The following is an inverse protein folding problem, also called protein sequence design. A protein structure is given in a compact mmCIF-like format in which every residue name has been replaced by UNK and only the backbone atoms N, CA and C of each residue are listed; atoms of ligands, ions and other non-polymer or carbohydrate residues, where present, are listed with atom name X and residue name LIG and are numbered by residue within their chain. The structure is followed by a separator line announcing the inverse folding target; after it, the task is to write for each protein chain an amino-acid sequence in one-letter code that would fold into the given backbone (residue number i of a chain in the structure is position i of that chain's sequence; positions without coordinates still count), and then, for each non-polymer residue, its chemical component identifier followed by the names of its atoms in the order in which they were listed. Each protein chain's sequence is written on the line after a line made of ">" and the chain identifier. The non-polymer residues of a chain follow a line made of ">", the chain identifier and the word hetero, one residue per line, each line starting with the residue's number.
data_IF_838849522788
#
_entry.id   IF_838849522788
#
_cell.length_a   1.000
_cell.length_b   1.000
_cell.length_c   1.000
_cell.angle_alpha   90.00
_cell.angle_beta   90.00
_cell.angle_gamma   90.00
#
_symmetry.space_group_name_H-M   'P 1'
#
loop_
_entity.id
_entity.type
_entity.pdbx_description
1 polymer ?
#
# COMPACT_ATOMS: atom_id res chain seq x y z
N UNK A 1 -65.06 24.40 8.46
CA UNK A 1 -64.76 25.27 7.70
C UNK A 1 -63.63 26.60 8.04
N UNK A 2 -62.33 26.18 7.08
CA UNK A 2 -61.33 27.74 6.96
C UNK A 2 -60.92 27.78 8.05
N UNK A 3 -59.24 27.53 8.09
CA UNK A 3 -58.04 28.19 7.17
C UNK A 3 -57.75 29.70 7.95
N UNK A 4 -56.64 29.64 9.06
CA UNK A 4 -55.49 30.51 8.80
C UNK A 4 -54.38 29.88 9.35
N UNK A 5 -53.43 29.99 8.70
CA UNK A 5 -52.01 29.00 8.93
C UNK A 5 -51.49 30.60 9.18
N UNK A 6 -50.51 30.89 10.60
CA UNK A 6 -49.14 31.96 10.73
C UNK A 6 -48.58 31.10 10.16
N UNK A 7 -47.54 31.59 9.38
CA UNK A 7 -46.53 31.17 9.04
C UNK A 7 -45.25 32.83 9.79
N UNK A 8 -44.54 31.81 11.17
CA UNK A 8 -43.19 32.93 11.47
C UNK A 8 -42.53 32.61 10.79
N UNK A 9 -41.66 33.45 9.97
CA UNK A 9 -40.41 33.49 9.54
C UNK A 9 -39.54 34.29 10.41
N UNK A 10 -38.13 33.96 10.55
CA UNK A 10 -37.08 33.81 11.18
C UNK A 10 -36.97 33.06 11.71
N UNK A 11 -35.52 32.33 11.18
CA UNK A 11 -34.34 33.14 10.63
C UNK A 11 -33.28 31.90 10.24
N UNK A 12 -33.17 31.81 9.18
CA UNK A 12 -32.43 31.07 8.36
C UNK A 12 -30.71 31.66 7.61
N UNK A 13 -29.62 31.13 8.08
CA UNK A 13 -28.43 31.94 7.68
C UNK A 13 -27.84 33.13 7.84
N UNK A 14 -27.30 33.62 8.90
CA UNK A 14 -26.23 33.94 8.74
C UNK A 14 -25.24 33.46 8.27
N UNK A 15 -25.58 33.62 7.12
CA UNK A 15 -24.16 32.88 6.27
C UNK A 15 -23.24 33.98 6.81
N UNK A 16 -22.02 32.92 7.45
CA UNK A 16 -20.24 33.75 7.52
C UNK A 16 -20.32 33.52 5.90
N UNK A 17 -19.39 34.76 5.73
CA UNK A 17 -18.89 35.27 4.66
C UNK A 17 -17.49 34.48 4.61
N UNK A 18 -17.28 33.09 4.72
CA UNK A 18 -16.32 32.20 3.97
C UNK A 18 -15.68 33.12 3.41
N UNK A 19 -13.95 33.30 3.64
CA UNK A 19 -13.32 34.24 2.72
C UNK A 19 -13.38 33.70 1.48
N UNK A 20 -13.53 34.46 0.19
CA UNK A 20 -13.89 33.83 -1.57
C UNK A 20 -12.16 32.84 -1.92
N UNK A 21 -10.89 33.80 -1.20
CA UNK A 21 -9.95 33.19 -1.13
C UNK A 21 -9.46 32.53 0.39
N UNK A 22 -9.02 31.07 0.54
CA UNK A 22 -8.96 30.71 1.30
C UNK A 22 -7.12 30.39 1.94
N UNK A 23 -6.71 30.80 1.37
CA UNK A 23 -4.88 31.16 1.12
C UNK A 23 -4.04 31.40 0.00
N UNK A 24 -2.99 31.45 0.37
CA UNK A 24 -1.99 31.43 -0.78
C UNK A 24 -0.85 30.57 -0.52
N UNK A 25 -0.71 30.07 -1.73
CA UNK A 25 -0.23 28.72 -1.49
C UNK A 25 0.89 29.01 -2.49
N UNK A 26 2.73 27.75 -2.04
CA UNK A 26 2.99 27.80 -2.67
C UNK A 26 3.45 26.37 -3.36
N UNK A 27 3.51 25.75 -4.54
CA UNK A 27 3.56 24.29 -5.33
C UNK A 27 5.29 24.78 -5.59
N UNK A 28 5.77 24.11 -5.48
CA UNK A 28 7.19 23.56 -5.92
C UNK A 28 7.08 22.91 -6.95
N UNK A 29 7.74 23.03 -8.32
CA UNK A 29 7.67 22.93 -9.68
C UNK A 29 8.69 22.48 -10.41
N UNK A 30 9.82 22.56 -9.95
CA UNK A 30 11.33 21.88 -10.35
C UNK A 30 12.08 21.91 -8.84
N UNK A 31 12.82 20.89 -8.97
CA UNK A 31 14.23 21.02 -7.78
C UNK A 31 14.95 20.97 -9.15
N UNK A 32 16.17 22.01 -9.03
CA UNK A 32 17.10 22.16 -9.69
C UNK A 32 18.21 21.42 -9.16
N UNK A 33 18.40 20.58 -8.38
CA UNK A 33 19.57 19.98 -7.93
C UNK A 33 19.59 18.43 -9.11
N UNK A 34 18.81 17.98 -9.77
CA UNK A 34 18.84 17.25 -11.04
C UNK A 34 18.90 18.04 -12.36
N UNK A 35 18.54 19.38 -12.39
CA UNK A 35 17.93 19.61 -13.69
C UNK A 35 19.15 19.62 -14.99
N UNK A 36 20.46 19.73 -14.31
CA UNK A 36 21.65 19.80 -14.60
C UNK A 36 22.40 21.51 -15.44
N UNK A 37 21.37 22.22 -14.54
CA UNK A 37 21.33 23.61 -15.47
C UNK A 37 22.48 24.27 -14.06
N UNK A 38 23.69 24.42 -14.61
CA UNK A 38 24.12 25.00 -12.81
C UNK A 38 24.25 26.39 -12.39
N UNK A 39 23.49 27.41 -13.10
CA UNK A 39 22.94 28.40 -12.39
C UNK A 39 21.67 28.38 -11.12
N UNK A 40 21.08 27.49 -11.51
CA UNK A 40 19.91 26.79 -10.41
C UNK A 40 19.94 25.59 -9.26
N UNK A 41 21.72 25.26 -9.84
CA UNK A 41 21.92 24.29 -8.56
C UNK A 41 21.45 24.76 -6.91
N UNK A 42 21.20 23.76 -6.27
CA UNK A 42 20.12 23.71 -4.83
C UNK A 42 19.18 24.59 -5.06
N UNK A 43 18.64 25.84 -6.17
CA UNK A 43 17.46 26.09 -6.00
C UNK A 43 16.27 25.10 -5.85
N UNK A 44 15.19 26.07 -6.01
CA UNK A 44 13.58 25.37 -5.95
C UNK A 44 12.80 26.44 -6.80
N UNK A 45 12.25 25.98 -7.47
CA UNK A 45 10.85 26.81 -8.38
C UNK A 45 9.81 26.54 -8.12
N UNK A 46 8.86 27.52 -7.52
CA UNK A 46 7.93 27.62 -6.48
C UNK A 46 6.90 28.31 -7.70
N UNK A 47 5.69 27.82 -8.10
CA UNK A 47 4.29 28.31 -8.28
C UNK A 47 3.93 29.14 -6.91
N UNK A 48 3.50 30.47 -6.85
CA UNK A 48 2.36 30.79 -5.95
C UNK A 48 1.16 31.10 -6.55
N UNK A 49 0.42 30.79 -5.53
CA UNK A 49 -1.07 30.41 -6.12
C UNK A 49 -2.07 31.57 -5.02
N UNK A 50 -3.06 31.85 -5.52
CA UNK A 50 -4.47 32.38 -4.89
C UNK A 50 -5.39 30.97 -4.74
N UNK A 51 -5.68 30.76 -3.96
CA UNK A 51 -6.90 29.65 -3.53
C UNK A 51 -7.97 30.51 -3.38
N UNK A 52 -8.85 29.75 -4.45
CA UNK A 52 -10.40 30.40 -4.37
C UNK A 52 -11.53 29.42 -4.41
N UNK A 53 -12.51 29.97 -3.47
CA UNK A 53 -13.85 29.29 -3.56
C UNK A 53 -14.79 28.74 -4.08
N UNK A 54 -14.51 29.30 -5.74
CA UNK A 54 -15.60 28.90 -6.93
C UNK A 54 -14.79 29.17 -8.00
N UNK A 55 -15.13 28.26 -9.14
CA UNK A 55 -14.62 28.12 -10.16
C UNK A 55 -14.79 29.16 -11.53
N UNK A 56 -15.84 30.10 -10.51
CA UNK A 56 -16.13 31.14 -11.66
C UNK A 56 -16.00 32.52 -10.97
N UNK A 57 -14.94 32.69 -9.48
CA UNK A 57 -14.42 33.85 -9.07
C UNK A 57 -13.33 33.99 -9.76
N UNK A 58 -13.09 35.74 -10.11
CA UNK A 58 -12.13 35.98 -10.57
C UNK A 58 -10.87 37.22 -10.11
N UNK A 59 -9.87 36.75 -9.98
CA UNK A 59 -8.71 37.87 -9.93
C UNK A 59 -8.61 39.10 -10.34
N UNK A 60 -8.83 40.22 -9.70
CA UNK A 60 -8.71 41.34 -10.35
C UNK A 60 -7.60 41.93 -9.64
N UNK A 61 -7.04 42.05 -8.32
CA UNK A 61 -5.44 42.76 -8.67
C UNK A 61 -4.80 41.88 -6.99
N UNK A 62 -3.83 42.00 -7.03
CA UNK A 62 -2.74 41.85 -6.69
C UNK A 62 -2.32 43.10 -6.32
N UNK A 63 -2.00 43.35 -5.20
CA UNK A 63 -1.58 44.84 -4.56
C UNK A 63 -1.13 44.81 -2.97
N UNK A 64 -0.32 46.39 -2.87
CA UNK A 64 0.26 46.79 -1.90
C UNK A 64 0.47 47.94 -1.52
N UNK A 65 0.18 48.85 -0.20
CA UNK A 65 0.57 50.15 0.15
C UNK A 65 1.53 50.30 1.52
N UNK A 66 1.47 51.45 1.79
CA UNK A 66 2.12 51.50 3.13
C UNK A 66 1.26 51.29 4.24
N UNK A 67 0.02 51.28 4.32
CA UNK A 67 -0.82 50.70 5.17
C UNK A 67 -1.03 48.84 5.32
N UNK A 68 -0.97 48.46 4.08
CA UNK A 68 -1.19 47.17 3.85
C UNK A 68 0.09 46.52 2.76
N UNK A 69 1.47 46.32 3.27
CA UNK A 69 2.50 46.12 2.53
C UNK A 69 1.99 44.62 1.52
N UNK A 70 2.46 44.50 0.52
CA UNK A 70 2.42 43.55 -0.49
C UNK A 70 4.00 42.60 -0.20
N UNK A 71 4.26 41.56 0.53
CA UNK A 71 5.57 41.14 0.80
C UNK A 71 5.96 39.93 0.44
N UNK A 72 6.48 39.53 -0.71
CA UNK A 72 7.08 38.40 -1.39
C UNK A 72 7.94 38.58 -1.11
N UNK A 73 8.97 37.33 -0.15
CA UNK A 73 10.25 37.68 0.12
C UNK A 73 10.94 36.01 0.29
N UNK A 74 12.11 35.90 0.23
CA UNK A 74 12.92 34.37 0.27
C UNK A 74 14.21 35.21 1.37
N UNK A 75 14.42 33.92 2.26
CA UNK A 75 15.54 33.84 3.17
C UNK A 75 16.71 34.11 1.79
N UNK A 76 17.10 33.92 0.92
CA UNK A 76 18.10 33.67 -0.11
C UNK A 76 17.43 34.48 -0.93
N UNK A 77 18.30 35.04 -1.59
CA UNK A 77 18.11 35.84 -3.44
C UNK A 77 17.47 35.38 -4.63
N UNK A 78 16.34 35.81 -5.18
CA UNK A 78 15.78 35.28 -6.05
C UNK A 78 16.59 35.23 -7.24
N UNK A 79 15.97 34.33 -8.35
CA UNK A 79 17.02 33.90 -9.53
C UNK A 79 16.12 35.04 -10.15
N UNK A 80 16.91 35.65 -11.39
CA UNK A 80 16.62 36.40 -12.69
C UNK A 80 17.00 36.26 -13.80
N UNK A 81 16.75 35.63 -14.38
CA UNK A 81 17.34 35.35 -15.92
C UNK A 81 18.01 36.86 -16.53
N UNK A 82 18.99 36.30 -17.26
CA UNK A 82 18.84 37.78 -18.75
C UNK A 82 18.09 37.95 -19.34
N UNK A 83 17.51 37.10 -19.82
CA UNK A 83 16.52 36.39 -21.04
C UNK A 83 15.52 36.40 -20.25
N UNK A 84 15.21 36.42 -19.11
CA UNK A 84 13.55 36.60 -18.55
C UNK A 84 12.84 37.79 -18.57
N UNK A 85 11.73 38.03 -17.86
CA UNK A 85 10.51 39.28 -17.65
C UNK A 85 10.15 39.15 -16.10
N UNK A 86 10.17 40.68 -16.45
CA UNK A 86 9.24 40.73 -14.56
C UNK A 86 8.13 40.45 -14.92
N UNK A 87 7.30 39.90 -15.72
CA UNK A 87 5.99 39.56 -15.63
C UNK A 87 6.07 37.98 -16.94
N UNK A 88 4.83 37.31 -16.32
CA UNK A 88 4.68 36.22 -17.89
C UNK A 88 4.23 36.45 -18.53
N UNK A 89 3.34 37.48 -19.35
CA UNK A 89 3.07 37.90 -20.27
C UNK A 89 3.71 38.84 -21.28
N UNK A 90 4.93 38.81 -20.37
CA UNK A 90 6.11 39.33 -21.29
C UNK A 90 7.22 38.61 -21.40
N UNK A 91 7.06 37.23 -21.22
CA UNK A 91 8.23 36.24 -21.69
C UNK A 91 7.78 35.76 -23.23
N UNK A 92 8.87 35.85 -23.80
CA UNK A 92 8.80 35.30 -25.05
C UNK A 92 8.62 33.74 -25.34
N UNK A 93 7.85 33.00 -25.22
CA UNK A 93 7.93 31.36 -25.44
C UNK A 93 8.62 30.66 -26.26
N UNK A 94 8.98 31.62 -27.28
CA UNK A 94 9.73 31.46 -28.71
C UNK A 94 11.08 31.14 -28.16
N UNK A 95 11.47 31.50 -27.34
CA UNK A 95 13.69 31.53 -26.63
C UNK A 95 13.62 30.02 -25.62
N UNK A 96 12.57 29.47 -25.09
CA UNK A 96 12.65 28.91 -23.98
C UNK A 96 13.02 27.74 -24.05
N UNK A 97 13.07 26.48 -25.18
CA UNK A 97 13.21 25.62 -25.62
C UNK A 97 15.06 26.02 -25.57
N UNK A 98 15.96 26.98 -25.97
CA UNK A 98 17.23 27.68 -26.64
C UNK A 98 17.66 27.60 -25.04
N UNK A 99 17.03 28.48 -24.42
CA UNK A 99 17.68 28.91 -23.06
C UNK A 99 16.45 28.32 -21.36
N UNK A 100 17.03 27.20 -21.53
CA UNK A 100 16.21 26.76 -20.68
C UNK A 100 16.16 26.92 -19.05
N UNK A 101 17.08 27.89 -18.73
CA UNK A 101 17.32 28.64 -17.41
C UNK A 101 16.44 29.45 -17.57
N UNK A 102 15.87 30.08 -18.47
CA UNK A 102 14.68 31.10 -18.85
C UNK A 102 13.24 30.70 -18.35
N UNK A 103 13.68 29.32 -18.75
CA UNK A 103 12.09 29.02 -17.90
C UNK A 103 12.04 28.94 -16.14
N UNK A 104 13.02 29.41 -16.01
CA UNK A 104 12.81 29.12 -14.45
C UNK A 104 13.33 30.52 -13.53
N UNK A 105 12.83 31.63 -14.56
CA UNK A 105 13.30 32.59 -14.18
C UNK A 105 11.53 32.97 -13.17
N UNK A 106 11.79 34.47 -12.49
CA UNK A 106 11.00 35.05 -10.81
C UNK A 106 10.63 36.02 -11.69
N UNK A 107 9.04 36.06 -11.57
CA UNK A 107 8.35 36.76 -12.12
C UNK A 107 6.94 36.93 -11.53
N UNK A 108 6.08 38.07 -12.12
CA UNK A 108 4.58 38.44 -11.33
C UNK A 108 3.55 37.82 -12.15
N UNK A 109 2.10 37.29 -12.21
CA UNK A 109 1.32 37.49 -12.77
C UNK A 109 0.20 37.08 -12.78
N UNK A 110 -0.83 37.64 -13.04
CA UNK A 110 -2.27 36.60 -12.96
C UNK A 110 -2.91 35.31 -14.15
N UNK A 111 -2.58 34.62 -13.10
CA UNK A 111 -3.06 33.10 -14.39
C UNK A 111 -2.36 33.18 -15.83
N UNK A 112 -1.96 33.70 -16.23
CA UNK A 112 -0.59 33.76 -17.53
C UNK A 112 0.75 33.46 -16.89
N UNK A 113 1.34 32.33 -17.71
CA UNK A 113 3.25 31.78 -17.87
C UNK A 113 3.89 31.85 -18.55
N UNK A 114 3.21 32.96 -19.96
CA UNK A 114 3.96 33.49 -21.04
C UNK A 114 3.06 34.19 -21.57
N UNK A 115 4.16 34.63 -22.62
CA UNK A 115 3.19 35.59 -23.49
C UNK A 115 1.90 35.26 -25.07
N UNK A 116 1.81 33.72 -24.93
CA UNK A 116 0.83 33.09 -25.91
C UNK A 116 -0.40 32.89 -24.99
N UNK A 117 -0.63 32.78 -24.10
CA UNK A 117 -1.32 32.67 -23.30
C UNK A 117 -2.52 33.83 -23.56
N UNK A 118 -2.44 35.11 -23.90
CA UNK A 118 -2.69 35.74 -24.02
C UNK A 118 -3.39 36.52 -22.46
N UNK A 119 -3.02 37.81 -22.20
CA UNK A 119 -3.83 38.48 -20.62
C UNK A 119 -4.01 39.57 -21.18
N UNK A 120 -5.09 39.97 -20.40
CA UNK A 120 -5.12 41.44 -19.89
C UNK A 120 -4.71 42.72 -18.93
N UNK A 121 -3.96 41.13 -18.08
CA UNK A 121 -3.02 42.08 -16.90
C UNK A 121 -2.67 43.03 -17.17
N UNK A 122 -2.21 44.35 -16.34
CA UNK A 122 -1.35 45.40 -16.54
C UNK A 122 -0.42 45.74 -14.82
N UNK A 123 0.31 46.63 -15.12
CA UNK A 123 1.46 46.57 -13.67
C UNK A 123 1.10 48.47 -13.66
N UNK A 124 1.05 48.53 -12.46
CA UNK A 124 1.24 50.29 -11.74
C UNK A 124 1.86 50.35 -10.80
N UNK A 125 2.62 51.10 -10.18
CA UNK A 125 3.46 51.76 -9.33
C UNK A 125 4.44 50.31 -8.62
N UNK A 126 4.95 49.70 -9.39
CA UNK A 126 5.82 48.35 -8.99
C UNK A 126 7.62 48.82 -9.37
N UNK A 127 7.44 49.99 -9.88
CA UNK A 127 9.46 50.09 -10.38
C UNK A 127 10.12 50.03 -9.52
N UNK A 128 9.73 50.21 -8.19
CA UNK A 128 10.80 50.47 -6.99
C UNK A 128 10.55 48.45 -6.10
N UNK A 129 10.03 48.10 -6.46
CA UNK A 129 9.66 46.80 -6.18
C UNK A 129 10.49 45.71 -6.56
N UNK A 130 10.06 46.06 -8.31
CA UNK A 130 10.65 45.38 -9.61
C UNK A 130 12.50 45.48 -9.19
N UNK A 131 12.86 46.95 -9.16
CA UNK A 131 14.26 47.04 -8.80
C UNK A 131 14.96 46.17 -7.49
N UNK A 132 14.39 46.20 -6.73
CA UNK A 132 14.65 45.35 -5.72
C UNK A 132 15.05 43.81 -6.21
N UNK A 133 13.39 43.55 -6.52
CA UNK A 133 13.57 42.30 -7.36
C UNK A 133 14.20 41.55 -8.47
N UNK A 134 14.84 42.16 -9.45
CA UNK A 134 15.97 42.24 -10.19
C UNK A 134 17.21 42.08 -9.72
N UNK A 135 17.39 42.71 -8.98
CA UNK A 135 18.77 42.37 -8.08
C UNK A 135 18.84 41.40 -7.38
N UNK A 136 17.67 40.44 -7.01
CA UNK A 136 17.87 39.26 -6.36
C UNK A 136 17.06 39.46 -4.76
N UNK A 137 16.61 40.88 -4.47
CA UNK A 137 16.21 40.77 -3.37
C UNK A 137 14.74 40.43 -3.51
N UNK A 138 13.90 41.27 -2.14
CA UNK A 138 12.43 40.35 -1.85
C UNK A 138 11.92 41.62 -3.14
N UNK A 139 10.31 40.78 -3.43
CA UNK A 139 9.39 42.07 -4.23
C UNK A 139 8.55 42.72 -3.26
N UNK A 140 8.88 44.01 -2.58
CA UNK A 140 7.91 44.32 -1.92
C UNK A 140 7.50 45.84 -2.10
N UNK A 141 6.19 46.08 -1.77
CA UNK A 141 5.20 47.42 -2.26
C UNK A 141 4.85 48.15 -1.00
N UNK A 142 5.68 48.69 0.09
CA UNK A 142 5.21 49.18 1.45
C UNK A 142 4.97 51.10 1.38
N UNK A 143 5.14 51.26 -0.17
CA UNK A 143 5.28 53.07 0.21
C UNK A 143 3.52 53.61 -0.52
N UNK A 144 3.99 54.86 -0.13
CA UNK A 144 2.46 55.77 -0.07
C UNK A 144 1.89 55.74 -1.50
N UNK A 145 2.26 55.66 -2.52
CA UNK A 145 2.09 55.55 -3.70
C UNK A 145 1.10 53.92 -3.89
N UNK A 146 1.97 53.18 -3.16
CA UNK A 146 1.25 51.70 -3.30
C UNK A 146 1.84 51.16 -5.13
N UNK A 147 1.21 49.90 -5.34
CA UNK A 147 1.29 49.75 -6.58
C UNK A 147 0.38 48.19 -6.54
N UNK A 148 0.40 47.94 -7.69
CA UNK A 148 -0.24 46.27 -8.06
C UNK A 148 -0.34 45.89 -9.42
N UNK A 149 -0.62 44.76 -9.24
CA UNK A 149 -0.76 43.67 -10.92
C UNK A 149 -1.90 43.72 -10.69
N UNK A 150 -2.65 43.93 -11.97
CA UNK A 150 -4.03 43.96 -12.18
C UNK A 150 -4.53 42.84 -13.10
N UNK A 151 -5.81 43.18 -13.48
CA UNK A 151 -6.57 42.39 -14.72
C UNK A 151 -7.71 43.59 -14.82
N UNK A 152 -8.43 42.99 -15.89
CA UNK A 152 -9.77 43.78 -16.56
C UNK A 152 -10.71 42.77 -16.45
N UNK A 153 -11.83 43.36 -15.80
CA UNK A 153 -12.92 41.95 -15.75
C UNK A 153 -13.03 41.05 -17.36
N UNK A 154 -13.29 40.07 -17.12
CA UNK A 154 -13.03 39.14 -18.17
C UNK A 154 -12.05 38.32 -18.80
N UNK A 155 -10.68 39.05 -18.08
CA UNK A 155 -9.52 38.03 -18.29
C UNK A 155 -9.70 36.76 -17.61
N UNK A 156 -9.67 35.93 -19.29
CA UNK A 156 -10.13 34.26 -19.03
C UNK A 156 -9.11 33.41 -18.14
N UNK A 157 -7.54 34.40 -18.03
CA UNK A 157 -6.12 33.45 -17.27
C UNK A 157 -7.05 34.20 -16.07
N UNK A 158 -7.48 35.09 -15.39
CA UNK A 158 -7.80 35.52 -13.95
C UNK A 158 -8.88 34.73 -13.37
N UNK A 159 -9.54 33.68 -13.77
CA UNK A 159 -10.70 33.25 -13.45
C UNK A 159 -10.45 31.65 -13.03
N UNK A 160 -10.71 31.80 -11.36
CA UNK A 160 -10.23 30.53 -11.15
C UNK A 160 -10.54 28.87 -11.34
N UNK A 161 -11.09 28.90 -12.31
CA UNK A 161 -11.32 27.57 -13.13
C UNK A 161 -11.42 26.36 -12.41
N UNK A 162 -11.76 25.28 -13.26
CA UNK A 162 -11.63 23.78 -12.46
C UNK A 162 -11.12 23.47 -11.15
N UNK A 163 -9.60 23.44 -10.80
CA UNK A 163 -9.01 23.52 -9.93
C UNK A 163 -8.99 25.27 -8.62
N UNK A 164 -9.75 25.67 -9.11
CA UNK A 164 -10.00 27.11 -8.06
C UNK A 164 -8.93 27.79 -7.84
N UNK A 165 -7.94 27.35 -8.69
CA UNK A 165 -6.76 28.39 -8.29
C UNK A 165 -6.30 29.36 -9.28
N UNK A 166 -5.57 30.43 -8.80
CA UNK A 166 -4.97 31.02 -9.91
C UNK A 166 -3.63 31.92 -9.86
N UNK A 167 -2.74 31.55 -10.89
CA UNK A 167 -1.39 31.77 -10.36
C UNK A 167 -1.15 33.30 -10.71
N UNK A 168 -0.51 33.81 -9.42
CA UNK A 168 -0.04 34.91 -9.38
C UNK A 168 1.65 35.49 -8.86
N UNK A 169 2.16 34.41 -8.98
CA UNK A 169 3.83 34.54 -9.21
C UNK A 169 4.76 33.09 -9.26
N UNK A 170 5.85 33.07 -10.15
CA UNK A 170 6.61 32.21 -10.22
C UNK A 170 7.73 32.48 -9.38
N UNK A 171 8.49 31.77 -8.81
CA UNK A 171 9.79 32.53 -7.89
C UNK A 171 10.37 31.23 -7.66
N UNK A 172 11.83 31.63 -7.97
CA UNK A 172 13.11 31.08 -8.07
C UNK A 172 14.23 30.93 -7.09
N UNK A 173 14.79 30.13 -6.06
CA UNK A 173 15.50 30.74 -5.16
C UNK A 173 16.03 29.12 -4.14
N UNK A 174 17.11 29.67 -4.07
CA UNK A 174 17.75 28.57 -3.08
C UNK A 174 17.11 28.43 -1.34
N UNK A 175 16.54 30.04 -0.92
CA UNK A 175 16.05 29.95 0.20
C UNK A 175 14.63 29.21 0.74
N UNK A 176 13.81 29.94 1.54
CA UNK A 176 12.22 29.51 2.12
C UNK A 176 11.61 30.64 1.74
N UNK A 177 10.42 30.64 1.35
CA UNK A 177 10.06 31.90 0.66
C UNK A 177 8.59 32.14 2.22
N UNK A 178 8.63 33.33 2.63
CA UNK A 178 7.97 33.99 3.37
C UNK A 178 7.00 35.46 2.90
N UNK A 179 6.46 35.87 3.36
CA UNK A 179 5.75 37.42 3.12
C UNK A 179 4.09 36.98 3.50
N UNK A 180 3.65 38.43 3.20
CA UNK A 180 2.08 38.56 2.87
C UNK A 180 1.57 39.08 1.59
N UNK A 181 0.79 38.40 0.76
CA UNK A 181 -0.50 38.85 -0.24
C UNK A 181 -1.61 39.77 0.03
N UNK A 182 -1.64 40.52 -0.19
CA UNK A 182 -2.79 41.24 -0.72
C UNK A 182 -3.84 41.19 -1.90
N UNK A 183 -5.25 40.72 -1.97
CA UNK A 183 -5.77 40.35 -3.26
C UNK A 183 -7.08 41.15 -3.15
N UNK A 184 -7.26 41.39 -4.16
CA UNK A 184 -8.79 42.15 -4.58
C UNK A 184 -9.59 40.73 -6.06
N UNK A 185 -10.64 40.62 -5.59
CA UNK A 185 -11.82 39.35 -6.46
C UNK A 185 -12.62 40.19 -6.73
N UNK A 186 -13.66 39.24 -8.05
CA UNK A 186 -14.96 39.79 -8.05
C UNK A 186 -15.32 37.91 -7.99
N UNK A 187 -16.44 38.13 -6.86
CA UNK A 187 -17.03 36.98 -6.27
C UNK A 187 -17.60 36.65 -8.13
N UNK A 188 -17.64 35.50 -7.77
CA UNK A 188 -18.51 34.59 -9.36
C UNK A 188 -18.21 35.39 -10.71
N UNK A 189 -17.03 36.40 -10.58
CA UNK A 189 -17.24 37.19 -11.72
C UNK A 189 -17.98 38.43 -12.10
N UNK A 190 -18.48 38.71 -10.91
CA UNK A 190 -19.77 39.96 -11.11
C UNK A 190 -18.66 40.94 -10.39
N UNK A 191 -18.78 42.20 -11.27
CA UNK A 191 -17.85 43.49 -10.95
C UNK A 191 -18.39 44.01 -9.74
N UNK A 192 -19.55 43.84 -9.39
CA UNK A 192 -20.95 44.56 -8.07
C UNK A 192 -20.34 44.19 -6.64
N UNK A 193 -19.75 42.85 -6.96
CA UNK A 193 -19.18 41.60 -5.80
C UNK A 193 -17.67 41.74 -5.15
N UNK A 194 -17.13 42.90 -5.44
CA UNK A 194 -15.80 43.19 -5.25
C UNK A 194 -15.40 42.90 -3.53
N UNK A 195 -14.66 42.11 -3.48
CA UNK A 195 -13.60 41.42 -1.80
C UNK A 195 -12.76 41.70 -2.30
N UNK A 196 -11.90 42.27 -1.16
CA UNK A 196 -10.49 42.16 -0.47
C UNK A 196 -10.11 41.48 0.32
N UNK A 197 -9.45 40.66 0.56
CA UNK A 197 -8.46 40.08 1.98
C UNK A 197 -6.99 40.61 1.44
N UNK A 198 -6.51 40.95 2.58
CA UNK A 198 -5.38 41.40 3.05
C UNK A 198 -4.44 40.56 4.00
N UNK A 199 -3.36 40.82 4.19
CA UNK A 199 -2.15 39.91 4.58
C UNK A 199 -2.37 38.71 4.59
N UNK A 200 -2.47 38.24 3.33
CA UNK A 200 -2.85 36.85 3.76
C UNK A 200 -1.16 35.86 3.76
N UNK A 201 -0.84 35.38 4.64
CA UNK A 201 0.71 34.71 4.35
C UNK A 201 0.55 33.61 3.12
N UNK A 202 1.84 33.51 2.95
CA UNK A 202 2.61 32.98 1.95
C UNK A 202 2.34 31.22 2.75
N UNK A 203 1.70 30.42 1.80
CA UNK A 203 2.22 29.03 2.69
C UNK A 203 2.84 28.17 1.94
N UNK A 204 4.39 27.60 2.46
CA UNK A 204 5.07 26.95 1.42
C UNK A 204 4.73 25.28 1.45
N UNK A 205 4.79 24.45 0.93
CA UNK A 205 3.95 23.12 0.83
C UNK A 205 4.94 22.55 1.69
N UNK A 206 3.75 21.67 2.61
CA UNK A 206 4.55 20.96 3.77
C UNK A 206 4.57 18.97 3.13
N UNK A 207 5.91 19.05 3.14
CA UNK A 207 6.33 17.53 2.91
C UNK A 207 8.13 17.30 3.02
N UNK A 208 8.27 15.97 3.21
CA UNK A 208 9.82 15.58 2.92
C UNK A 208 10.06 14.98 1.94
N UNK A 209 11.43 14.87 1.90
CA UNK A 209 12.11 14.18 0.93
C UNK A 209 12.58 13.29 0.49
N UNK A 210 12.07 12.31 1.82
CA UNK A 210 12.64 11.29 2.63
C UNK A 210 11.32 10.27 2.31
N UNK A 211 11.42 9.05 1.51
CA UNK A 211 10.39 8.03 1.72
C UNK A 211 10.00 7.28 2.22
N UNK A 212 10.79 7.89 3.82
CA UNK A 212 10.51 6.82 5.07
C UNK A 212 9.69 8.03 5.61
N UNK A 213 9.22 8.68 5.47
CA UNK A 213 8.50 9.78 6.19
C UNK A 213 7.07 10.15 6.32
N UNK A 214 6.39 9.67 7.08
CA UNK A 214 5.02 10.11 7.23
C UNK A 214 4.44 11.27 6.23
N UNK A 215 5.02 12.37 6.17
CA UNK A 215 4.67 13.48 5.27
C UNK A 215 5.93 13.39 3.75
N UNK A 216 6.56 12.32 3.38
CA UNK A 216 6.79 12.27 1.91
C UNK A 216 5.99 13.05 0.44
N UNK A 217 6.92 14.05 -0.04
CA UNK A 217 6.80 14.45 -1.20
C UNK A 217 7.68 14.29 -2.18
N UNK A 218 7.68 13.94 -3.34
CA UNK A 218 8.80 13.63 -4.24
C UNK A 218 8.62 15.19 -4.77
N UNK A 219 8.17 16.11 -4.68
CA UNK A 219 8.62 17.53 -4.97
C UNK A 219 9.87 18.20 -3.86
N UNK A 220 10.33 17.38 -2.93
CA UNK A 220 11.24 17.54 -2.25
C UNK A 220 12.84 17.05 -2.33
N UNK A 221 13.88 17.69 -1.90
CA UNK A 221 15.04 16.60 -2.13
C UNK A 221 15.17 16.39 -0.98
N UNK A 222 16.37 15.68 -0.30
CA UNK A 222 16.80 15.01 0.68
C UNK A 222 17.43 15.32 1.62
N UNK A 223 17.72 17.05 1.39
CA UNK A 223 18.74 17.87 2.23
C UNK A 223 17.33 18.42 3.66
N UNK A 224 16.02 18.21 3.89
CA UNK A 224 15.17 18.38 4.06
C UNK A 224 14.87 18.08 5.66
N UNK A 225 15.45 17.23 6.83
CA UNK A 225 15.46 16.38 7.24
C UNK A 225 14.92 17.59 8.75
N UNK A 226 14.45 18.20 8.67
CA UNK A 226 14.13 18.81 10.32
C UNK A 226 12.26 19.08 9.97
N UNK A 227 11.52 18.67 8.91
CA UNK A 227 10.26 18.68 9.04
C UNK A 227 9.75 17.17 8.56
N UNK A 228 10.21 16.41 8.57
CA UNK A 228 10.55 15.26 8.64
C UNK A 228 9.49 14.01 9.52
N UNK A 229 7.89 13.54 9.71
CA UNK A 229 7.54 13.15 10.92
C UNK A 229 7.65 11.71 10.10
N UNK A 230 8.75 10.92 11.06
CA UNK A 230 8.59 9.42 11.17
C UNK A 230 7.39 8.96 12.02
N UNK A 231 6.83 7.83 11.65
CA UNK A 231 6.40 6.80 12.16
C UNK A 231 6.87 6.99 13.52
N UNK A 232 6.33 6.76 14.92
CA UNK A 232 6.69 6.02 16.45
C UNK A 232 6.88 4.62 16.19
N UNK A 233 8.39 3.96 17.19
CA UNK A 233 8.54 2.87 16.68
C UNK A 233 7.39 1.79 17.00
N UNK A 234 6.30 1.62 17.32
CA UNK A 234 5.57 1.10 17.37
C UNK A 234 3.93 1.38 16.78
N UNK A 235 3.92 2.64 15.84
CA UNK A 235 2.57 3.16 14.87
C UNK A 235 3.35 3.36 13.65
N UNK A 236 2.35 2.96 12.53
CA UNK A 236 2.32 3.71 11.28
C UNK A 236 2.51 5.08 11.20
N UNK A 237 1.82 5.67 10.06
CA UNK A 237 1.92 7.35 9.71
C UNK A 237 0.81 7.42 10.26
N UNK A 238 -0.45 6.71 10.45
CA UNK A 238 -1.89 7.18 11.08
C UNK A 238 -1.55 7.34 12.25
N UNK A 239 -1.09 7.09 13.18
CA UNK A 239 -0.71 6.50 14.33
C UNK A 239 -1.59 5.28 14.68
N UNK A 240 -1.82 4.55 13.51
CA UNK A 240 -2.25 3.02 14.22
C UNK A 240 -1.51 2.29 14.51
N UNK A 241 -1.40 1.52 15.89
CA UNK A 241 -0.64 0.33 16.02
C UNK A 241 -0.16 -0.59 15.32
N UNK A 242 1.28 -1.50 14.94
CA UNK A 242 1.35 -2.34 14.31
C UNK A 242 0.92 -3.28 14.75
N UNK A 243 -0.07 -4.16 14.46
CA UNK A 243 -0.11 -5.43 15.62
C UNK A 243 -0.17 -6.46 13.91
N UNK A 244 0.88 -7.15 13.90
CA UNK A 244 0.93 -7.87 12.50
C UNK A 244 -0.21 -9.40 12.98
N UNK A 245 -0.13 -9.51 13.93
CA UNK A 245 -1.16 -10.81 14.22
C UNK A 245 -2.15 -10.77 14.68
N UNK A 246 -3.12 -9.90 14.81
CA UNK A 246 -4.36 -8.87 15.43
C UNK A 246 -4.70 -9.29 16.80
N UNK A 247 -3.80 -9.47 17.45
CA UNK A 247 -3.96 -9.86 18.87
C UNK A 247 -3.99 -8.55 19.76
N UNK A 248 -4.31 -7.56 19.32
CA UNK A 248 -4.88 -6.71 20.12
C UNK A 248 -3.31 -5.75 20.89
N UNK A 249 -2.35 -6.31 20.86
CA UNK A 249 -1.56 -5.61 21.06
C UNK A 249 -0.53 -4.98 19.81
N UNK A 250 0.49 -4.10 20.32
CA UNK A 250 1.22 -3.20 19.27
C UNK A 250 2.50 -4.56 19.56
N UNK A 251 3.30 -4.48 18.09
CA UNK A 251 4.25 -5.95 17.85
C UNK A 251 5.44 -5.33 18.52
N UNK A 252 5.59 -3.81 19.24
CA UNK A 252 7.07 -3.45 20.08
C UNK A 252 6.45 -3.71 21.35
N UNK A 253 5.38 -3.90 22.03
CA UNK A 253 4.69 -4.35 22.96
C UNK A 253 4.81 -5.72 23.35
N UNK A 254 4.88 -6.41 22.35
CA UNK A 254 4.65 -8.06 22.25
C UNK A 254 6.15 -8.26 22.78
N UNK A 255 6.07 -9.82 24.05
CA UNK A 255 7.15 -10.70 24.44
C UNK A 255 6.80 -11.52 23.53
N UNK A 256 8.08 -12.11 22.66
CA UNK A 256 8.75 -13.45 21.99
C UNK A 256 8.46 -14.10 22.64
N UNK A 257 8.12 -15.09 22.40
CA UNK A 257 8.45 -16.52 22.90
C UNK A 257 7.22 -17.51 22.21
N UNK A 258 7.30 -18.88 23.08
CA UNK A 258 6.90 -19.81 22.52
C UNK A 258 4.79 -19.98 22.91
N UNK A 259 4.16 -19.46 22.08
CA UNK A 259 2.42 -19.52 22.37
C UNK A 259 1.97 -20.81 22.45
N UNK A 260 2.68 -21.58 21.99
CA UNK A 260 1.67 -22.40 22.22
C UNK A 260 2.08 -23.83 23.33
N UNK A 261 0.47 -23.85 24.26
CA UNK A 261 0.82 -24.69 25.12
C UNK A 261 0.93 -25.83 25.34
N UNK A 262 1.03 -26.92 23.98
CA UNK A 262 1.59 -27.86 24.04
C UNK A 262 2.88 -28.12 23.73
N UNK A 263 4.21 -27.48 24.14
CA UNK A 263 5.17 -27.23 23.29
C UNK A 263 5.58 -27.07 25.00
N UNK A 264 7.60 -27.84 24.97
CA UNK A 264 8.04 -28.04 26.27
C UNK A 264 8.77 -26.46 26.28
N UNK A 265 8.87 -25.70 25.44
CA UNK A 265 8.89 -24.57 26.05
C UNK A 265 7.71 -23.33 25.98
N UNK A 266 6.67 -23.64 26.13
CA UNK A 266 5.47 -22.77 26.41
C UNK A 266 5.84 -21.81 27.30
N UNK A 267 5.61 -20.66 26.98
CA UNK A 267 5.74 -19.19 27.83
C UNK A 267 4.71 -18.94 28.11
N UNK A 268 3.82 -18.33 28.88
CA UNK A 268 2.92 -17.77 29.52
C UNK A 268 2.79 -16.52 29.36
N UNK A 269 3.74 -15.73 29.59
CA UNK A 269 4.01 -14.22 29.58
C UNK A 269 4.26 -13.71 27.61
N UNK A 270 4.37 -14.68 26.66
CA UNK A 270 4.48 -14.85 25.17
C UNK A 270 3.14 -14.46 24.99
N UNK A 271 3.44 -13.04 24.21
CA UNK A 271 2.41 -12.69 23.53
C UNK A 271 2.53 -12.67 22.04
N UNK A 272 3.59 -12.97 21.46
CA UNK A 272 3.54 -13.83 19.90
C UNK A 272 4.67 -14.48 19.83
N UNK A 273 4.59 -15.25 19.21
CA UNK A 273 5.03 -17.05 18.56
C UNK A 273 6.17 -16.39 18.25
N UNK A 274 7.70 -16.22 18.51
CA UNK A 274 8.58 -16.17 18.02
C UNK A 274 9.31 -17.73 17.13
N UNK A 275 8.55 -18.74 16.81
CA UNK A 275 9.12 -19.68 16.19
C UNK A 275 10.16 -20.45 17.12
N UNK A 276 10.04 -20.34 18.78
CA UNK A 276 11.06 -21.07 18.91
C UNK A 276 10.14 -22.44 19.78
N UNK A 277 9.20 -22.29 19.42
CA UNK A 277 8.44 -23.57 20.39
C UNK A 277 9.03 -25.26 19.49
N UNK A 278 9.11 -25.92 20.78
CA UNK A 278 9.77 -27.31 20.86
C UNK A 278 8.80 -28.22 21.19
N UNK A 279 8.40 -29.06 20.09
CA UNK A 279 6.90 -30.42 20.55
C UNK A 279 7.63 -31.20 20.00
N UNK A 280 7.34 -32.05 21.37
CA UNK A 280 7.78 -33.77 21.10
C UNK A 280 6.75 -33.89 19.74
N UNK A 281 7.36 -35.34 19.51
CA UNK A 281 6.22 -36.11 19.13
C UNK A 281 7.26 -36.98 17.97
N UNK A 282 6.39 -37.82 16.86
CA UNK A 282 6.73 -38.80 15.88
C UNK A 282 7.07 -37.91 14.82
N UNK A 283 8.22 -38.05 14.36
CA UNK A 283 8.60 -37.35 12.85
C UNK A 283 8.49 -38.74 12.01
N UNK A 284 8.16 -39.03 12.44
CA UNK A 284 8.20 -40.28 10.41
C UNK A 284 6.99 -40.14 10.02
N UNK A 285 6.62 -39.90 8.92
CA UNK A 285 5.17 -39.80 7.77
C UNK A 285 4.46 -41.25 8.17
N UNK A 286 5.43 -42.46 8.60
CA UNK A 286 4.88 -43.63 8.21
C UNK A 286 4.16 -43.86 9.65
N UNK A 287 4.70 -43.80 10.75
CA UNK A 287 4.11 -43.65 11.71
C UNK A 287 2.36 -43.20 12.06
N UNK A 288 2.02 -44.37 12.67
CA UNK A 288 0.36 -43.80 12.66
C UNK A 288 -0.19 -42.71 14.18
N UNK A 289 0.48 -42.50 14.62
CA UNK A 289 0.86 -41.19 15.68
C UNK A 289 1.71 -39.98 15.03
N UNK A 290 1.98 -40.11 13.92
CA UNK A 290 2.79 -38.84 13.10
C UNK A 290 2.34 -37.53 13.55
N UNK A 291 3.08 -36.68 14.06
CA UNK A 291 3.26 -35.49 14.56
C UNK A 291 3.58 -34.43 13.51
N UNK A 292 3.11 -33.64 12.66
CA UNK A 292 3.44 -32.79 11.69
C UNK A 292 4.14 -31.55 12.38
N UNK A 293 4.40 -31.24 13.48
CA UNK A 293 4.11 -30.27 14.68
C UNK A 293 5.26 -30.42 15.35
N UNK A 294 5.60 -31.93 15.66
CA UNK A 294 7.10 -32.39 16.20
C UNK A 294 8.26 -31.52 15.83
N UNK A 295 9.05 -31.14 16.94
CA UNK A 295 10.34 -30.05 16.78
C UNK A 295 11.44 -31.03 16.55
N UNK A 296 11.07 -31.96 17.40
CA UNK A 296 11.92 -33.16 17.79
C UNK A 296 11.15 -34.71 18.16
N UNK A 297 12.21 -36.04 17.47
CA UNK A 297 11.69 -37.02 17.86
C UNK A 297 11.44 -37.61 19.47
N UNK A 298 10.38 -37.60 19.89
CA UNK A 298 10.16 -38.11 21.30
C UNK A 298 10.06 -39.61 21.16
N UNK A 299 10.97 -40.25 20.44
CA UNK A 299 11.14 -41.80 21.15
C UNK A 299 8.96 -42.49 20.78
N UNK A 300 7.75 -41.42 21.02
CA UNK A 300 6.63 -41.81 21.11
C UNK A 300 6.31 -43.10 19.62
N UNK A 301 6.88 -42.86 18.78
CA UNK A 301 6.08 -42.84 17.16
C UNK A 301 5.73 -44.88 17.33
N UNK A 302 4.81 -44.84 16.87
CA UNK A 302 4.27 -46.29 16.57
C UNK A 302 3.66 -46.57 15.28
N UNK A 303 4.64 -47.56 14.68
CA UNK A 303 5.22 -48.00 13.49
C UNK A 303 3.55 -48.97 13.57
N UNK A 304 3.10 -49.37 12.48
CA UNK A 304 2.07 -50.47 12.20
C UNK A 304 2.46 -51.34 10.85
N UNK A 305 2.31 -52.65 11.54
CA UNK A 305 3.00 -53.53 10.86
C UNK A 305 2.55 -55.20 10.95
N UNK A 306 3.25 -55.93 10.66
CA UNK A 306 2.90 -57.64 11.21
C UNK A 306 3.48 -57.82 12.69
N UNK A 307 2.56 -57.76 13.50
CA UNK A 307 3.34 -58.24 15.37
C UNK A 307 3.03 -59.86 15.08
N UNK A 308 2.25 -60.39 14.33
CA UNK A 308 2.45 -61.90 14.57
C UNK A 308 3.71 -62.49 13.96
N UNK A 309 4.56 -63.41 15.09
CA UNK A 309 5.74 -63.80 14.90
C UNK A 309 5.34 -65.29 14.35
N UNK A 310 4.49 -65.50 13.68
CA UNK A 310 4.22 -66.76 13.15
C UNK A 310 4.38 -66.52 11.26
N UNK A 311 4.01 -65.16 11.35
CA UNK A 311 3.92 -64.96 9.56
C UNK A 311 5.47 -64.77 8.94
N UNK A 312 5.37 -64.21 7.74
CA UNK A 312 6.32 -64.44 7.18
C UNK A 312 7.43 -62.79 6.73
N UNK A 313 6.47 -62.17 6.99
CA UNK A 313 6.86 -60.63 7.20
C UNK A 313 6.44 -60.20 8.57
N UNK A 314 6.76 -60.95 9.48
CA UNK A 314 7.02 -60.35 11.16
C UNK A 314 7.73 -59.32 11.36
N UNK A 315 6.99 -58.11 11.75
CA UNK A 315 8.05 -56.86 11.86
C UNK A 315 8.06 -56.85 13.45
N UNK A 316 9.14 -56.77 14.25
CA UNK A 316 9.20 -57.00 16.12
C UNK A 316 9.43 -55.11 16.26
N UNK A 317 9.30 -54.42 15.04
CA UNK A 317 9.20 -52.95 15.48
C UNK A 317 7.69 -52.30 15.67
N UNK A 318 6.44 -53.73 14.78
CA UNK A 318 5.23 -52.87 14.84
C UNK A 318 4.42 -53.38 16.08
N UNK A 319 4.06 -52.25 16.27
CA UNK A 319 3.46 -52.03 18.09
C UNK A 319 1.70 -52.38 17.59
N UNK A 320 1.07 -51.93 16.28
CA UNK A 320 -0.29 -52.38 15.81
C UNK A 320 0.12 -52.92 14.74
N UNK A 321 -1.23 -54.55 14.56
CA UNK A 321 -1.15 -54.91 13.26
C UNK A 321 -1.93 -53.92 12.39
N UNK A 322 -1.53 -54.03 11.44
CA UNK A 322 -2.23 -53.57 9.90
C UNK A 322 -2.92 -54.66 8.90
N UNK A 323 -2.59 -55.60 9.70
CA UNK A 323 -3.53 -57.05 8.65
C UNK A 323 -1.99 -56.95 7.04
N UNK A 324 -1.24 -56.63 7.45
CA UNK A 324 0.00 -56.56 6.31
C UNK A 324 0.46 -58.29 6.23
N UNK A 325 0.31 -59.04 7.67
CA UNK A 325 0.98 -60.12 7.77
C UNK A 325 0.77 -61.22 7.05
N UNK A 326 1.64 -61.95 6.20
CA UNK A 326 1.64 -62.95 4.94
C UNK A 326 2.09 -64.32 5.62
N UNK A 327 0.89 -65.13 5.75
CA UNK A 327 0.70 -66.36 6.16
C UNK A 327 0.84 -67.83 4.80
N UNK A 328 2.09 -68.14 4.54
CA UNK A 328 2.08 -69.44 3.75
C UNK A 328 1.54 -70.87 4.17
N UNK A 329 0.70 -71.14 3.13
CA UNK A 329 0.26 -72.21 3.30
C UNK A 329 -0.70 -72.88 1.94
N UNK A 330 -1.40 -73.45 1.89
CA UNK A 330 -2.22 -74.07 0.97
C UNK A 330 -3.41 -73.24 0.56
N UNK A 331 -3.59 -72.48 -0.22
CA UNK A 331 -5.04 -71.33 -0.50
C UNK A 331 -5.98 -72.31 -1.16
N UNK A 332 -6.21 -74.09 -1.52
CA UNK A 332 -6.96 -74.44 -2.74
C UNK A 332 -7.77 -75.53 -1.82
N UNK A 333 -8.78 -74.97 -1.06
CA UNK A 333 -10.13 -75.28 -0.43
C UNK A 333 -10.03 -77.20 -1.06
N UNK A 334 -9.78 -77.49 -2.09
CA UNK A 334 -9.55 -79.27 -2.27
C UNK A 334 -8.73 -79.81 -2.08
N UNK A 335 -7.51 -79.12 -1.27
CA UNK A 335 -6.04 -79.71 -1.04
C UNK A 335 -6.59 -80.54 0.37
N UNK A 336 -5.39 -81.31 0.69
CA UNK A 336 -5.97 -81.93 2.49
C UNK A 336 -5.10 -80.84 3.36
N UNK A 337 -4.33 -80.20 2.88
CA UNK A 337 -3.49 -79.26 3.73
C UNK A 337 -3.94 -77.48 3.79
N UNK A 338 -5.55 -77.91 3.03
CA UNK A 338 -5.99 -76.15 2.84
C UNK A 338 -6.05 -75.77 3.98
N UNK A 339 -4.89 -74.20 4.47
CA UNK A 339 -5.46 -73.29 5.44
C UNK A 339 -5.60 -72.14 4.56
N UNK A 340 -6.88 -72.25 5.64
CA UNK A 340 -8.00 -70.66 5.71
C UNK A 340 -7.36 -69.87 5.59
N UNK A 341 -6.43 -69.07 6.62
CA UNK A 341 -5.37 -67.89 6.72
C UNK A 341 -4.07 -67.96 5.71
N UNK A 342 -4.26 -68.81 5.15
CA UNK A 342 -3.27 -68.31 4.44
C UNK A 342 -3.27 -67.31 2.91
N UNK A 343 -2.65 -66.55 3.07
CA UNK A 343 -2.74 -65.38 1.41
C UNK A 343 -1.45 -65.26 1.24
N UNK A 344 -0.41 -65.77 0.81
CA UNK A 344 0.56 -66.16 0.39
C UNK A 344 0.79 -67.50 -0.30
N UNK A 345 0.47 -68.07 -1.41
CA UNK A 345 0.29 -69.35 -2.19
C UNK A 345 1.80 -70.49 -1.36
N UNK A 346 1.20 -71.73 -0.84
CA UNK A 346 1.86 -72.32 -0.15
C UNK A 346 1.68 -73.68 -1.27
N UNK A 347 3.01 -74.54 -0.79
CA UNK A 347 2.74 -76.25 -1.51
C UNK A 347 1.08 -76.57 -1.05
N UNK A 348 0.94 -77.06 -2.10
CA UNK A 348 -0.77 -78.03 -2.10
C UNK A 348 -0.30 -79.33 -1.70
N UNK A 349 -1.10 -80.14 -0.78
CA UNK A 349 -0.77 -81.42 -1.02
C UNK A 349 -2.60 -82.09 -1.80
N UNK A 350 -2.43 -82.60 -2.69
CA UNK A 350 -3.51 -83.06 -3.79
C UNK A 350 -2.85 -84.78 -3.19
N UNK A 351 -2.26 -85.23 -2.60
CA UNK A 351 -2.19 -86.76 -2.13
C UNK A 351 -3.51 -87.74 -2.28
N UNK A 352 -4.03 -87.85 -3.23
CA UNK A 352 -5.73 -88.28 -3.73
C UNK A 352 -6.15 -89.03 -2.53
N UNK A 353 -7.15 -88.33 -1.92
CA UNK A 353 -8.41 -89.37 -1.81
C UNK A 353 -9.20 -89.23 -3.00
N UNK A 354 -9.19 -89.80 -3.77
CA UNK A 354 -9.94 -90.25 -4.94
C UNK A 354 -11.02 -90.80 -4.33
N UNK A 355 -12.42 -90.45 -4.30
CA UNK A 355 -13.66 -90.90 -3.49
C UNK A 355 -13.86 -92.37 -4.20
N UNK A 356 -13.82 -92.43 -5.62
CA UNK A 356 -13.68 -93.54 -6.71
C UNK A 356 -12.59 -94.04 -6.92
N UNK A 357 -11.37 -93.78 -6.61
CA UNK A 357 -10.55 -95.57 -6.22
C UNK A 357 -10.72 -96.46 -5.40
N UNK A 358 -11.46 -97.14 -5.92
CA UNK A 358 -12.04 -98.11 -5.27
C UNK A 358 -10.82 -99.43 -4.77
N UNK A 359 -9.79 -99.40 -5.69
CA UNK A 359 -8.91 -100.31 -5.43
C UNK A 359 -7.82 -99.37 -4.48
N UNK A 360 -7.58 -98.70 -4.54
CA UNK A 360 -6.95 -97.46 -4.02
C UNK A 360 -5.72 -97.58 -4.18
N UNK A 361 -5.75 -97.60 -5.73
CA UNK A 361 -4.14 -97.39 -6.46
C UNK A 361 -3.73 -96.60 -6.85
N UNK A 362 -4.30 -95.42 -6.45
CA UNK A 362 -4.26 -93.98 -6.80
C UNK A 362 -4.78 -93.05 -7.79
N UNK A 363 -5.25 -94.09 -8.99
CA UNK A 363 -6.17 -93.51 -9.75
C UNK A 363 -7.44 -94.12 -10.07
N UNK A 364 -8.15 -93.00 -11.07
CA UNK A 364 -10.06 -93.28 -11.32
C UNK A 364 -9.79 -94.28 -12.33
N UNK A 365 -9.78 -95.28 -12.84
CA UNK A 365 -9.73 -96.05 -14.20
C UNK A 365 -10.84 -96.62 -14.52
N UNK A 366 -10.61 -97.76 -15.68
CA UNK A 366 -11.85 -98.98 -15.31
C UNK A 366 -11.80 -100.27 -14.54
N UNK A 367 -10.55 -99.96 -13.91
CA UNK A 367 -10.60 -101.00 -12.74
C UNK A 367 -11.32 -100.61 -11.21
N UNK A 368 -11.57 -99.59 -11.06
CA UNK A 368 -11.99 -98.95 -10.26
C UNK A 368 -14.37 -99.00 -10.79
N UNK A 369 -14.21 -98.87 -11.94
CA UNK A 369 -15.75 -99.24 -12.66
C UNK A 369 -16.43 -100.12 -12.63
N UNK A 370 -15.18 -101.59 -12.65
CA UNK A 370 -15.03 -103.21 -12.81
C UNK A 370 -15.35 -103.34 -11.46
N UNK A 371 -14.89 -102.36 -10.34
CA UNK A 371 -15.29 -102.75 -8.83
C UNK A 371 -16.25 -102.28 -8.29
N UNK A 372 -17.02 -101.42 -8.95
CA UNK A 372 -18.22 -101.57 -8.40
C UNK A 372 -19.51 -102.07 -9.00
N UNK A 373 -19.23 -102.33 -10.31
CA UNK A 373 -19.73 -103.48 -11.04
C UNK A 373 -20.03 -104.80 -10.52
N UNK A 374 -19.01 -104.93 -10.09
CA UNK A 374 -18.63 -106.63 -9.44
C UNK A 374 -20.00 -106.16 -7.83
N UNK A 375 -19.81 -105.39 -7.65
CA UNK A 375 -20.67 -105.02 -6.13
C UNK A 375 -22.17 -104.56 -6.15
N UNK A 376 -22.10 -104.06 -7.66
CA UNK A 376 -23.28 -104.11 -8.00
C UNK A 376 -24.19 -105.05 -8.29
N UNK A 377 -25.40 -105.33 -6.75
CA UNK A 377 -26.35 -106.26 -6.81
C UNK A 377 -26.37 -107.44 -6.20
N UNK A 378 -25.30 -107.23 -5.31
CA UNK A 378 -25.09 -107.91 -3.65
C UNK A 378 -26.28 -107.56 -3.09
N UNK A 379 -27.18 -108.30 -2.25
CA UNK A 379 -27.80 -107.87 -1.33
C UNK A 379 -27.30 -107.50 0.15
N UNK A 380 -27.31 -106.02 0.49
CA UNK A 380 -26.66 -105.61 1.84
C UNK A 380 -27.45 -106.06 2.76
N UNK A 381 -26.36 -106.59 3.74
CA UNK A 381 -26.73 -107.59 4.88
C UNK A 381 -26.85 -106.36 6.32
#
# INVERSE_FOLDING_TARGET
>A
MKHAALLLACCFVSGLALGQVTGIHAEVIANHDTTGIPELDEMKTYHLYAQMTNETDELSAVFGDISTPLNISSTESFYQSALGADFAWAINGAILPFFPEANYDSWLTIGATNNAMGSLAGAIGLDMALASFNSGGGFIVDDAIGGSVFTLLGDVNAVAGADNRILIAQLTTAGDLYGSVNVQMFVEGFQNQSMQVLAMPIQLPQGCGDMEACNYDPAFGFEDTAECTYPDACSDCDGECIDANANGQCDCDEFPGCTNPLADNYDAEASSDDGSCVIGGCMYITAANFNPEATYDDLSCVFAGCTNATALNFDPAALVEDGSCLYLGCMDPVSLNFDPVANVSGECDYSAVCMSDLDGDGYVDVFDLLLMFEAYGYDCE
#
